data_IF_943093089316
#
_entry.id   IF_943093089316
#
_cell.length_a   1.000
_cell.length_b   1.000
_cell.length_c   1.000
_cell.angle_alpha   90.00
_cell.angle_beta   90.00
_cell.angle_gamma   90.00
#
_symmetry.space_group_name_H-M   'P 1'
#
loop_
_entity.id
_entity.type
_entity.pdbx_description
1 polymer ?
#
# COMPACT_ATOMS: atom_id res chain seq x y z
N UNK A 1 -23.47 15.92 2.85
CA UNK A 1 -22.02 16.58 3.50
C UNK A 1 -21.17 15.30 4.38
N UNK A 2 -20.96 14.38 4.18
CA UNK A 2 -20.76 13.37 4.83
C UNK A 2 -19.23 12.37 4.10
N UNK A 3 -19.18 12.98 2.86
CA UNK A 3 -18.30 12.46 1.73
C UNK A 3 -17.11 12.17 1.90
N UNK A 4 -16.21 13.61 2.18
CA UNK A 4 -14.99 13.70 2.18
C UNK A 4 -14.47 13.74 3.77
N UNK A 5 -14.67 12.89 4.84
CA UNK A 5 -14.37 12.68 5.83
C UNK A 5 -14.11 11.07 6.08
N UNK A 6 -14.36 9.87 5.07
CA UNK A 6 -14.02 8.97 5.15
C UNK A 6 -12.62 8.36 4.82
N UNK A 7 -11.70 9.17 4.62
CA UNK A 7 -10.27 8.31 4.41
C UNK A 7 -9.16 8.72 5.90
N UNK A 8 -8.81 7.88 6.18
CA UNK A 8 -8.09 7.33 6.89
C UNK A 8 -6.57 8.35 6.68
N UNK A 9 -5.98 9.34 7.29
CA UNK A 9 -4.66 9.53 7.05
C UNK A 9 -3.72 9.56 8.20
N UNK A 10 -2.76 8.76 8.46
CA UNK A 10 -1.91 9.09 9.19
C UNK A 10 -0.96 9.99 9.71
N UNK A 11 -0.83 10.58 8.72
CA UNK A 11 1.02 11.80 8.32
C UNK A 11 1.31 10.11 7.24
N UNK A 12 2.80 11.22 7.43
CA UNK A 12 3.92 10.57 6.40
C UNK A 12 4.69 9.55 7.50
N UNK A 13 5.23 8.40 7.42
CA UNK A 13 5.77 7.57 8.65
C UNK A 13 7.13 6.82 8.03
N UNK A 14 7.89 7.09 8.47
CA UNK A 14 9.19 6.15 8.17
C UNK A 14 9.02 4.21 8.18
N UNK A 15 9.21 3.79 7.22
CA UNK A 15 9.59 2.35 7.04
C UNK A 15 10.45 2.11 8.84
N UNK A 16 9.34 1.00 8.73
CA UNK A 16 10.17 0.08 10.33
C UNK A 16 11.87 -0.57 9.81
N UNK A 17 11.75 -0.92 8.63
CA UNK A 17 13.13 -1.93 8.60
C UNK A 17 13.33 -1.13 6.55
N UNK A 18 14.40 -0.47 6.06
CA UNK A 18 14.60 -0.51 4.99
C UNK A 18 16.25 -1.24 4.51
N UNK A 19 15.86 -2.26 3.50
CA UNK A 19 16.86 -3.27 3.10
C UNK A 19 17.66 -2.43 1.84
N UNK A 20 18.70 -2.29 1.81
CA UNK A 20 19.36 -2.01 0.27
C UNK A 20 20.16 -2.89 -0.12
N UNK A 21 19.23 -3.37 -1.61
CA UNK A 21 20.33 -4.45 -2.26
C UNK A 21 21.94 -4.15 -2.68
N UNK A 22 22.84 -4.96 -2.49
CA UNK A 22 24.44 -4.87 -2.75
C UNK A 22 24.15 -4.97 -3.80
N UNK A 23 23.84 -5.76 -4.95
CA UNK A 23 24.08 -5.96 -6.38
C UNK A 23 23.27 -5.18 -6.77
N UNK A 24 22.34 -4.21 -6.85
CA UNK A 24 20.77 -4.50 -7.15
C UNK A 24 20.40 -2.54 -6.71
N UNK A 25 19.61 -2.23 -8.02
CA UNK A 25 19.25 -0.76 -7.82
C UNK A 25 17.75 -0.69 -7.18
N UNK A 26 17.23 -2.02 -6.37
CA UNK A 26 15.79 -1.79 -5.94
C UNK A 26 16.31 -1.94 -3.93
N UNK A 27 15.63 -0.94 -3.44
CA UNK A 27 15.39 -0.46 -1.54
C UNK A 27 14.06 -1.33 -1.28
N UNK A 28 14.20 -1.65 -0.91
CA UNK A 28 13.09 -2.55 -0.08
C UNK A 28 13.07 -2.46 1.20
N UNK A 29 11.28 -1.83 1.09
CA UNK A 29 11.02 -0.96 2.70
C UNK A 29 10.19 -1.58 3.22
N UNK A 30 9.67 -2.41 4.33
CA UNK A 30 8.83 -3.09 5.13
C UNK A 30 7.99 -2.27 5.84
N UNK A 31 6.98 -2.59 5.23
CA UNK A 31 5.89 -2.18 5.72
C UNK A 31 5.24 -2.83 7.51
N UNK A 32 4.24 -2.17 8.56
CA UNK A 32 4.64 -3.21 9.70
C UNK A 32 3.49 -4.15 9.46
N UNK A 33 2.56 -4.24 8.79
CA UNK A 33 1.43 -5.12 8.12
C UNK A 33 1.00 -4.88 6.78
N UNK A 34 0.02 -5.74 6.14
CA UNK A 34 0.06 -5.72 5.19
C UNK A 34 -1.43 -3.82 5.23
N UNK A 35 -1.03 -2.81 4.46
CA UNK A 35 -1.15 -1.64 4.80
C UNK A 35 -1.61 -1.08 3.20
N UNK A 36 -2.87 -0.37 3.13
CA UNK A 36 -2.39 0.76 2.02
C UNK A 36 -2.31 1.49 2.30
N UNK A 37 -1.35 1.88 1.24
CA UNK A 37 -0.30 3.08 1.31
C UNK A 37 0.07 4.36 -0.08
N UNK A 38 0.25 5.28 0.18
CA UNK A 38 0.92 5.87 -0.56
C UNK A 38 2.39 5.78 -0.65
N UNK A 39 2.90 6.09 -1.45
CA UNK A 39 5.05 6.18 -1.19
C UNK A 39 5.22 7.38 -1.30
N UNK A 40 6.33 8.14 -0.28
CA UNK A 40 6.91 9.11 -0.96
C UNK A 40 8.31 9.36 -1.04
N UNK A 41 8.92 9.72 -1.56
CA UNK A 41 10.48 9.75 -2.04
C UNK A 41 10.94 11.08 -1.75
N UNK A 42 11.92 11.47 -1.51
CA UNK A 42 12.69 12.39 -1.25
C UNK A 42 14.44 12.36 -1.57
N UNK A 43 14.79 12.75 -2.92
CA UNK A 43 15.55 12.78 -3.65
C UNK A 43 16.50 13.74 -4.59
N UNK A 44 17.50 13.71 -4.56
CA UNK A 44 18.44 14.40 -5.37
C UNK A 44 18.64 13.79 -6.79
N UNK A 45 18.58 14.23 -7.95
CA UNK A 45 18.55 13.41 -9.22
C UNK A 45 19.03 14.47 -10.32
N UNK A 46 19.64 14.06 -11.86
CA UNK A 46 19.44 14.92 -13.16
C UNK A 46 18.24 14.67 -13.22
N UNK A 47 17.84 15.40 -14.51
CA UNK A 47 16.31 15.26 -15.01
C UNK A 47 16.24 14.06 -16.02
N UNK A 48 15.00 13.29 -16.20
CA UNK A 48 14.98 12.13 -16.92
C UNK A 48 15.19 11.11 -16.45
N UNK A 49 15.37 10.53 -15.31
CA UNK A 49 15.79 9.29 -14.49
C UNK A 49 14.01 8.95 -14.05
N UNK A 50 14.26 7.92 -14.24
CA UNK A 50 12.94 6.54 -14.01
C UNK A 50 12.99 6.13 -13.06
N UNK A 51 12.12 6.22 -11.99
CA UNK A 51 12.29 5.48 -10.20
C UNK A 51 10.75 4.79 -10.47
N UNK A 52 10.82 3.61 -10.41
CA UNK A 52 10.06 2.84 -10.21
C UNK A 52 9.47 2.60 -8.80
N UNK A 53 7.57 2.27 -8.61
CA UNK A 53 7.71 1.75 -7.01
C UNK A 53 6.61 0.96 -7.39
N UNK A 54 6.65 -0.35 -6.40
CA UNK A 54 5.68 -0.97 -6.70
C UNK A 54 5.81 -1.94 -5.22
N UNK A 55 4.71 -2.88 -4.49
CA UNK A 55 4.57 -3.87 -3.70
C UNK A 55 5.03 -4.93 -4.16
N UNK A 56 5.06 -5.84 -2.63
CA UNK A 56 5.50 -7.69 -2.85
C UNK A 56 4.23 -8.14 -2.95
N UNK A 57 2.97 -6.90 -3.16
CA UNK A 57 1.45 -7.96 -3.50
C UNK A 57 1.34 -7.90 -5.03
N UNK A 58 0.67 -9.08 -5.50
CA UNK A 58 1.08 -9.54 -7.13
C UNK A 58 1.65 -9.48 -8.00
N UNK A 59 2.78 -10.46 -7.53
CA UNK A 59 3.80 -10.31 -8.78
C UNK A 59 3.06 -11.23 -10.34
N UNK A 60 2.68 -11.77 -10.14
CA UNK A 60 1.49 -12.80 -11.00
C UNK A 60 0.91 -12.39 -11.75
N UNK A 61 1.30 -12.75 -13.58
CA UNK A 61 0.73 -12.63 -14.72
C UNK A 61 0.98 -11.45 -15.75
N UNK A 62 0.80 -10.35 -15.20
CA UNK A 62 1.26 -9.46 -16.23
C UNK A 62 2.38 -8.23 -15.86
N UNK A 63 2.58 -7.27 -16.68
CA UNK A 63 3.77 -6.10 -16.28
C UNK A 63 2.75 -4.98 -15.85
N UNK A 64 1.43 -5.31 -15.53
CA UNK A 64 0.18 -4.48 -15.22
C UNK A 64 0.01 -4.45 -13.80
N UNK A 65 0.89 -4.84 -12.74
CA UNK A 65 0.70 -4.91 -11.41
C UNK A 65 0.57 -3.29 -10.93
N UNK A 66 -0.32 -3.38 -9.99
CA UNK A 66 -0.19 -1.66 -9.32
C UNK A 66 0.92 -1.27 -9.02
N UNK A 67 1.73 -0.05 -10.24
CA UNK A 67 2.63 0.54 -9.51
C UNK A 67 2.69 1.91 -10.03
N UNK A 68 3.75 2.84 -9.73
CA UNK A 68 3.89 4.04 -10.02
C UNK A 68 4.85 4.32 -10.37
N UNK A 69 4.88 5.40 -11.42
CA UNK A 69 6.60 5.56 -11.87
C UNK A 69 6.82 7.17 -11.49
N UNK A 70 7.88 7.67 -11.43
CA UNK A 70 7.98 8.89 -11.24
C UNK A 70 9.58 9.33 -12.12
N UNK A 71 9.36 10.56 -13.17
CA UNK A 71 10.16 10.83 -13.59
C UNK A 71 10.88 12.20 -13.08
N UNK A 72 12.49 11.90 -13.14
CA UNK A 72 13.04 13.17 -11.88
C UNK A 72 12.94 14.08 -12.66
N UNK A 73 13.03 15.27 -11.84
CA UNK A 73 13.56 17.11 -12.46
C UNK A 73 15.24 16.84 -12.01
N UNK A 74 15.49 17.79 -12.21
CA UNK A 74 16.94 18.17 -12.11
C UNK A 74 16.88 18.72 -10.71
N UNK A 75 17.93 18.47 -9.76
CA UNK A 75 18.23 18.64 -8.33
C UNK A 75 17.35 18.19 -7.51
N UNK A 76 17.75 18.39 -6.30
CA UNK A 76 16.46 18.24 -4.85
C UNK A 76 14.92 17.93 -4.76
N UNK A 77 14.51 17.14 -5.24
CA UNK A 77 13.00 17.33 -4.98
C UNK A 77 12.19 15.88 -4.14
N UNK A 78 11.14 16.23 -3.57
CA UNK A 78 9.87 15.59 -3.23
C UNK A 78 9.00 14.65 -4.00
N UNK A 79 8.74 14.23 -3.88
CA UNK A 79 7.09 13.13 -4.72
C UNK A 79 6.13 12.49 -3.83
N UNK A 80 5.06 12.18 -3.41
CA UNK A 80 4.45 11.58 -2.79
C UNK A 80 3.09 10.84 -4.53
N UNK A 81 3.16 9.74 -3.90
CA UNK A 81 2.07 9.11 -5.42
C UNK A 81 0.83 9.32 -5.29
N UNK A 82 -0.46 10.13 -5.99
CA UNK A 82 -1.71 10.01 -6.14
C UNK A 82 -2.14 8.59 -5.77
N UNK A 83 -1.53 7.48 -6.51
CA UNK A 83 -2.34 6.12 -6.25
C UNK A 83 -1.89 5.60 -5.15
N UNK A 84 -2.67 4.85 -4.85
CA UNK A 84 -2.62 3.99 -3.51
C UNK A 84 -2.04 3.05 -3.55
N UNK A 85 -1.56 1.74 -3.00
CA UNK A 85 -1.08 0.52 -3.46
C UNK A 85 -0.64 -0.19 -1.81
N UNK A 86 -1.15 -1.23 -1.77
CA UNK A 86 -1.04 -2.43 -0.49
C UNK A 86 -0.56 -3.27 -0.90
N UNK A 87 0.77 -3.95 0.29
CA UNK A 87 1.48 -5.00 0.13
C UNK A 87 2.35 -4.54 1.55
N UNK A 88 2.70 -5.83 2.37
CA UNK A 88 3.78 -5.79 3.31
C UNK A 88 5.02 -5.34 3.23
N UNK A 89 5.87 -4.77 1.87
CA UNK A 89 6.98 -4.23 1.74
C UNK A 89 6.82 -3.54 0.03
N UNK A 90 7.16 -2.40 0.43
CA UNK A 90 7.23 -1.31 -0.96
C UNK A 90 8.78 -1.10 -1.58
N UNK A 91 8.74 -1.93 -2.65
CA UNK A 91 10.44 -1.37 -3.66
C UNK A 91 10.70 -0.46 -4.44
N UNK A 92 11.63 0.24 -4.44
CA UNK A 92 11.67 1.66 -4.79
C UNK A 92 12.99 0.86 -5.36
N UNK A 93 12.67 0.89 -7.24
CA UNK A 93 13.96 0.66 -8.06
C UNK A 93 14.24 2.09 -8.31
N UNK A 94 15.55 2.68 -8.29
CA UNK A 94 16.31 3.51 -8.10
C UNK A 94 16.97 3.53 -9.16
N UNK A 95 17.51 4.19 -9.99
CA UNK A 95 18.26 3.70 -11.18
C UNK A 95 19.61 4.94 -10.76
N UNK A 96 20.70 4.17 -11.11
CA UNK A 96 22.26 5.22 -11.14
C UNK A 96 22.02 6.67 -11.29
N UNK A 97 22.96 7.52 -10.46
CA UNK A 97 22.77 9.11 -10.71
C UNK A 97 21.63 9.25 -9.53
N UNK A 98 21.03 8.23 -8.88
CA UNK A 98 19.57 9.16 -8.08
C UNK A 98 20.40 8.95 -6.69
N UNK A 99 20.21 10.26 -5.79
CA UNK A 99 20.52 10.34 -4.13
C UNK A 99 19.15 10.39 -3.10
N UNK A 100 19.23 9.09 -3.03
CA UNK A 100 17.97 8.89 -1.99
C UNK A 100 18.47 9.53 -0.45
N UNK A 101 17.54 10.71 -0.36
CA UNK A 101 17.73 11.61 0.98
C UNK A 101 16.97 10.95 2.05
N UNK A 102 15.65 10.29 1.30
CA UNK A 102 14.59 9.77 2.48
C UNK A 102 13.62 9.24 1.23
N UNK A 103 12.69 8.12 2.44
CA UNK A 103 12.06 7.21 1.81
C UNK A 103 10.71 7.04 2.93
N UNK A 104 9.29 7.12 2.71
CA UNK A 104 8.72 7.40 3.41
C UNK A 104 7.33 6.63 2.88
N UNK A 105 5.91 6.46 4.00
CA UNK A 105 4.66 6.31 3.10
C UNK A 105 3.96 7.05 4.19
N UNK A 106 2.75 7.04 3.13
CA UNK A 106 1.37 7.64 4.46
C UNK A 106 0.31 6.35 4.54
N UNK A 107 0.18 5.73 5.31
CA UNK A 107 -1.14 4.67 5.17
C UNK A 107 -2.66 5.72 5.39
N UNK A 108 -3.55 5.30 4.75
CA UNK A 108 -4.18 5.22 3.97
C UNK A 108 -5.11 4.29 4.21
N UNK A 109 -7.13 4.62 3.96
CA UNK A 109 -7.95 3.50 4.20
C UNK A 109 -9.11 4.22 4.05
N UNK A 110 -10.10 3.75 4.24
CA UNK A 110 -11.39 3.69 4.88
C UNK A 110 -11.12 4.15 6.33
N UNK A 111 -11.86 5.18 7.06
CA UNK A 111 -11.44 6.00 8.11
C UNK A 111 -12.88 5.20 9.35
N UNK A 112 -12.42 3.90 9.57
CA UNK A 112 -13.21 3.14 10.33
C UNK A 112 -12.16 2.39 11.42
N UNK A 113 -12.61 2.08 12.25
CA UNK A 113 -12.59 1.23 12.98
C UNK A 113 -12.99 0.02 13.38
N UNK A 114 -12.90 -1.44 13.27
CA UNK A 114 -12.98 -2.23 13.26
C UNK A 114 -13.14 -2.88 14.75
N UNK A 115 -14.24 -2.83 15.08
CA UNK A 115 -14.93 -2.64 16.30
C UNK A 115 -15.88 -3.90 16.93
N UNK A 116 -15.66 -5.04 16.23
CA UNK A 116 -15.98 -6.18 16.43
C UNK A 116 -14.96 -6.81 17.02
N UNK A 117 -14.94 -7.76 18.37
CA UNK A 117 -14.13 -9.07 18.30
C UNK A 117 -14.60 -10.50 18.01
N UNK A 118 -13.86 -11.12 17.86
CA UNK A 118 -14.05 -12.80 18.72
C UNK A 118 -12.99 -13.27 19.06
N UNK A 119 -13.30 -14.16 20.17
CA UNK A 119 -12.30 -14.89 20.74
C UNK A 119 -12.91 -16.21 20.92
N UNK A 120 -11.74 -17.28 20.74
CA UNK A 120 -12.63 -18.63 21.39
C UNK A 120 -10.66 -19.12 21.65
N UNK A 121 -11.75 -20.89 22.15
CA UNK A 121 -10.13 -21.52 22.99
C UNK A 121 -9.31 -21.46 22.13
N UNK A 122 -9.50 -21.90 20.45
CA UNK A 122 -8.86 -22.17 19.76
C UNK A 122 -7.93 -21.04 18.71
N UNK A 123 -7.02 -20.76 18.75
CA UNK A 123 -5.90 -19.59 18.63
C UNK A 123 -6.07 -19.74 16.97
N UNK A 124 -6.20 -20.95 16.81
CA UNK A 124 -6.66 -20.95 15.54
C UNK A 124 -7.75 -19.94 14.35
N UNK A 125 -8.97 -19.98 15.21
CA UNK A 125 -9.95 -19.34 14.44
C UNK A 125 -9.83 -18.03 15.13
N UNK A 126 -9.29 -17.58 16.46
CA UNK A 126 -8.76 -16.46 16.65
C UNK A 126 -8.44 -15.37 15.76
N UNK A 127 -7.29 -16.17 15.42
CA UNK A 127 -6.48 -15.55 14.01
C UNK A 127 -6.93 -15.18 12.61
N UNK A 128 -7.63 -16.68 12.56
CA UNK A 128 -8.48 -16.23 10.92
C UNK A 128 -9.46 -15.21 10.94
N UNK A 129 -9.80 -14.53 12.22
CA UNK A 129 -11.02 -13.88 11.95
C UNK A 129 -10.14 -12.72 12.07
N UNK A 130 -9.08 -12.01 12.98
CA UNK A 130 -8.56 -11.12 12.64
C UNK A 130 -8.23 -10.51 11.37
N UNK A 131 -7.30 -11.76 10.96
CA UNK A 131 -6.90 -11.83 9.27
C UNK A 131 -7.69 -11.17 8.16
N UNK A 132 -9.35 -12.50 8.53
CA UNK A 132 -10.52 -11.87 7.95
C UNK A 132 -11.15 -10.57 7.64
N UNK A 133 -10.71 -9.75 9.13
CA UNK A 133 -11.65 -8.26 9.19
C UNK A 133 -10.22 -7.83 8.67
N UNK A 134 -8.85 -7.79 8.66
CA UNK A 134 -7.65 -6.98 8.19
C UNK A 134 -8.19 -7.36 6.13
N UNK A 135 -8.42 -8.28 5.76
CA UNK A 135 -8.61 -8.59 4.28
C UNK A 135 -9.52 -7.75 4.35
N UNK A 136 -10.73 -7.74 4.97
CA UNK A 136 -12.13 -6.76 4.65
C UNK A 136 -11.52 -5.25 4.09
N UNK A 137 -10.64 -4.93 5.34
CA UNK A 137 -10.35 -3.77 6.08
C UNK A 137 -9.72 -2.87 4.69
N UNK A 138 -8.70 -4.00 3.95
CA UNK A 138 -7.92 -3.35 2.60
C UNK A 138 -8.30 -3.27 1.60
N UNK A 139 -9.51 -4.61 1.33
CA UNK A 139 -10.42 -4.41 -0.09
C UNK A 139 -11.54 -3.45 0.10
N UNK A 140 -11.63 -2.50 1.37
CA UNK A 140 -12.68 -1.16 1.62
C UNK A 140 -12.00 0.15 1.10
N UNK A 141 -12.81 0.68 0.44
CA UNK A 141 -12.53 2.50 0.48
C UNK A 141 -13.63 3.50 0.52
N UNK A 142 -13.82 3.50 -0.99
CA UNK A 142 -15.11 4.13 -0.87
C UNK A 142 -15.77 3.36 -1.83
N UNK A 143 -16.24 2.18 -2.01
CA UNK A 143 -16.49 0.96 -2.31
C UNK A 143 -15.74 0.00 -1.63
N UNK A 144 -16.44 -0.96 -1.72
CA UNK A 144 -15.65 -2.95 -1.54
C UNK A 144 -15.12 -3.26 -2.55
N UNK A 145 -14.39 -4.08 -2.72
CA UNK A 145 -13.49 -4.24 -3.97
C UNK A 145 -13.30 -6.28 -4.14
N UNK A 146 -13.23 -6.32 -4.77
CA UNK A 146 -12.73 -8.22 -5.16
C UNK A 146 -11.57 -8.16 -4.73
N UNK A 147 -10.74 -7.16 -5.10
CA UNK A 147 -9.09 -7.37 -4.53
C UNK A 147 -8.71 -5.90 -4.72
N UNK A 148 -7.52 -6.04 -3.73
CA UNK A 148 -6.77 -4.56 -3.38
C UNK A 148 -5.80 -4.37 -4.98
N UNK A 149 -5.41 -5.81 -5.46
CA UNK A 149 -4.11 -5.22 -6.41
C UNK A 149 -4.52 -5.49 -7.98
N UNK A 150 -5.64 -5.92 -8.15
CA UNK A 150 -5.85 -6.48 -9.76
C UNK A 150 -6.98 -5.37 -10.43
N UNK A 151 -8.29 -6.14 -10.22
CA UNK A 151 -9.27 -5.55 -10.69
C UNK A 151 -10.18 -4.45 -9.57
N UNK A 152 -9.83 -3.89 -8.56
CA UNK A 152 -10.15 -3.19 -7.60
C UNK A 152 -11.65 -2.56 -7.59
N UNK A 153 -12.31 -3.86 -8.31
CA UNK A 153 -13.47 -3.54 -8.73
C UNK A 153 -14.69 -4.17 -7.64
N UNK A 154 -15.82 -3.33 -8.23
CA UNK A 154 -17.08 -3.53 -6.99
C UNK A 154 -18.04 -4.61 -7.87
N UNK A 155 -17.76 -6.18 -8.11
CA UNK A 155 -18.30 -7.09 -8.20
C UNK A 155 -19.64 -7.30 -7.59
N UNK A 156 -20.39 -7.03 -7.33
CA UNK A 156 -21.94 -7.59 -6.90
C UNK A 156 -21.78 -9.36 -6.47
N UNK A 157 -21.35 -9.78 -7.19
CA UNK A 157 -20.92 -11.98 -6.55
C UNK A 157 -20.56 -11.53 -5.24
N UNK A 158 -19.62 -10.58 -5.28
CA UNK A 158 -18.42 -10.69 -3.96
C UNK A 158 -18.71 -9.82 -3.14
N UNK A 159 -19.88 -8.21 -3.68
CA UNK A 159 -19.97 -7.51 -2.48
C UNK A 159 -21.70 -8.15 -1.24
N UNK A 160 -22.38 -9.30 -2.21
CA UNK A 160 -23.22 -9.99 -1.10
C UNK A 160 -22.61 -11.00 -0.02
N UNK A 161 -21.81 -10.96 -0.32
CA UNK A 161 -20.03 -11.71 0.94
C UNK A 161 -19.92 -10.85 1.90
N UNK A 162 -18.82 -9.04 1.59
CA UNK A 162 -18.37 -8.53 1.69
C UNK A 162 -19.58 -7.47 2.92
N UNK A 163 -20.47 -7.68 2.35
CA UNK A 163 -21.73 -6.92 3.32
C UNK A 163 -22.60 -7.21 4.15
N UNK A 164 -22.61 -8.58 4.14
CA UNK A 164 -23.00 -9.46 5.15
C UNK A 164 -21.93 -9.67 6.30
N UNK A 165 -20.21 -9.40 5.95
CA UNK A 165 -19.72 -9.68 7.25
C UNK A 165 -18.95 -7.96 7.56
N UNK A 166 -19.52 -6.77 7.26
CA UNK A 166 -19.36 -5.91 7.47
C UNK A 166 -20.44 -5.12 8.86
N UNK A 167 -21.55 -6.00 9.41
CA UNK A 167 -22.32 -5.86 10.13
C UNK A 167 -22.13 -6.41 11.64
#
# INVERSE_FOLDING_TARGET
>A
RVLFRSWKDSGLREYPEVVKNETGDTIRCRLPYNCQITPYLHVKAPAGLKIGMLTDNYTGGSANNVRAEYITREGEQNYESFGWMNGHEMLYVIPAGVEVLGLKYRETGYNADIKGTFICDDAFFTELWKRSARTLYITMRDNYMDCPDRERAQWWGDEVNELGEAF
#
